data_IF_323931900872
#
_entry.id   IF_323931900872
#
_cell.length_a   1.000
_cell.length_b   1.000
_cell.length_c   1.000
_cell.angle_alpha   90.00
_cell.angle_beta   90.00
_cell.angle_gamma   90.00
#
_symmetry.space_group_name_H-M   'P 1'
#
loop_
_entity.id
_entity.type
_entity.pdbx_description
1 polymer ?
#
# COMPACT_ATOMS: atom_id res chain seq x y z
N UNK A 1 14.51 -16.53 0.99
CA UNK A 1 15.36 -15.58 1.28
C UNK A 1 16.34 -16.15 1.47
N UNK A 2 16.83 -16.66 2.89
CA UNK A 2 17.18 -17.34 3.54
C UNK A 2 18.59 -18.02 2.69
N UNK A 3 17.69 -19.17 1.69
CA UNK A 3 18.99 -20.02 1.11
C UNK A 3 19.49 -19.71 -0.16
N UNK A 4 18.90 -18.35 -0.59
CA UNK A 4 19.26 -17.37 -2.16
C UNK A 4 20.13 -16.30 -1.61
N UNK A 5 20.17 -15.22 -0.24
CA UNK A 5 21.15 -14.97 0.20
C UNK A 5 22.33 -14.94 0.73
N UNK A 6 22.21 -16.17 1.06
CA UNK A 6 23.56 -16.66 2.08
C UNK A 6 23.08 -16.26 3.80
N UNK A 7 22.40 -15.29 3.44
CA UNK A 7 21.89 -14.83 5.36
C UNK A 7 20.59 -14.67 5.56
N UNK A 8 20.15 -14.73 7.02
CA UNK A 8 19.01 -14.17 7.23
C UNK A 8 18.41 -12.80 6.87
N UNK A 9 17.39 -12.54 6.56
CA UNK A 9 16.67 -11.09 6.17
C UNK A 9 16.73 -10.06 7.61
N UNK A 10 17.56 -9.11 7.23
CA UNK A 10 17.84 -8.34 8.23
C UNK A 10 16.27 -7.50 8.10
N UNK A 11 15.78 -6.58 9.57
CA UNK A 11 15.11 -6.06 9.12
C UNK A 11 14.95 -4.52 8.12
N UNK A 12 16.49 -4.72 8.00
CA UNK A 12 16.58 -3.42 6.78
C UNK A 12 16.24 -4.14 5.15
N UNK A 13 16.28 -5.09 5.50
CA UNK A 13 15.95 -5.74 4.06
C UNK A 13 14.57 -5.73 3.78
N UNK A 14 13.71 -6.03 4.76
CA UNK A 14 12.47 -5.52 5.05
C UNK A 14 11.63 -4.31 4.80
N UNK A 15 12.49 -3.44 4.74
CA UNK A 15 12.27 -2.19 4.69
C UNK A 15 11.84 -1.60 3.70
N UNK A 16 13.24 -2.40 2.91
CA UNK A 16 13.60 -1.76 1.20
C UNK A 16 12.37 -2.07 0.59
N UNK A 17 12.08 -3.71 1.14
CA UNK A 17 10.90 -4.23 0.34
C UNK A 17 9.57 -3.95 0.85
N UNK A 18 9.44 -3.08 1.50
CA UNK A 18 7.90 -3.03 2.30
C UNK A 18 6.99 -1.95 0.94
N UNK A 19 5.92 -1.66 0.77
CA UNK A 19 5.27 -0.82 0.24
C UNK A 19 5.94 -1.22 -1.66
N UNK A 20 6.31 -1.77 -2.15
CA UNK A 20 6.54 -1.82 -3.51
C UNK A 20 6.50 -3.34 -4.25
N UNK A 21 6.26 -3.47 -5.11
CA UNK A 21 6.15 -4.69 -5.59
C UNK A 21 6.81 -6.01 -5.50
N UNK A 22 6.69 -6.79 -5.41
CA UNK A 22 7.56 -7.85 -4.98
C UNK A 22 8.82 -8.38 -6.12
N UNK A 23 8.08 -8.34 -7.45
CA UNK A 23 9.55 -8.28 -8.40
C UNK A 23 10.69 -7.12 -8.36
N UNK A 24 9.90 -6.28 -8.22
CA UNK A 24 10.88 -4.70 -7.86
C UNK A 24 11.81 -5.08 -6.57
N UNK A 25 10.62 -5.35 -5.10
CA UNK A 25 11.41 -5.73 -4.02
C UNK A 25 12.60 -6.66 -3.91
N UNK A 26 12.24 -7.86 -5.00
CA UNK A 26 13.50 -8.51 -4.44
C UNK A 26 14.74 -8.00 -5.67
N UNK A 27 14.39 -7.52 -6.60
CA UNK A 27 15.84 -6.33 -7.56
C UNK A 27 16.46 -5.18 -6.08
N UNK A 28 15.39 -4.88 -5.41
CA UNK A 28 16.00 -4.25 -4.85
C UNK A 28 17.30 -5.01 -3.70
N UNK A 29 16.92 -5.77 -3.14
CA UNK A 29 17.22 -6.85 -2.47
C UNK A 29 19.02 -7.42 -3.21
N UNK A 30 19.33 -6.96 -4.61
CA UNK A 30 20.30 -7.63 -5.38
C UNK A 30 20.40 -8.94 -6.04
N UNK A 31 18.85 -9.32 -6.52
CA UNK A 31 18.56 -9.91 -7.09
C UNK A 31 18.49 -9.93 -8.51
N UNK A 32 19.48 -10.76 -9.53
CA UNK A 32 18.77 -10.65 -11.03
C UNK A 32 17.07 -10.74 -11.35
N UNK A 33 16.92 -9.98 -12.76
CA UNK A 33 15.51 -10.21 -13.41
C UNK A 33 15.04 -11.59 -13.07
N UNK A 34 16.24 -12.54 -13.36
CA UNK A 34 15.89 -14.29 -14.01
C UNK A 34 15.52 -14.58 -12.30
N UNK A 35 16.38 -14.26 -11.81
CA UNK A 35 16.30 -14.70 -10.26
C UNK A 35 15.08 -14.24 -9.33
N UNK A 36 14.72 -13.09 -9.37
CA UNK A 36 13.46 -12.50 -9.51
C UNK A 36 12.14 -12.91 -9.90
N UNK A 37 12.40 -13.54 -10.93
CA UNK A 37 11.33 -14.77 -11.86
C UNK A 37 11.21 -15.31 -10.81
N UNK A 38 11.95 -16.82 -10.49
CA UNK A 38 12.25 -17.78 -10.11
C UNK A 38 11.42 -17.47 -8.72
N UNK A 39 12.08 -17.18 -7.66
CA UNK A 39 11.65 -16.27 -5.91
C UNK A 39 10.40 -15.56 -6.16
N UNK A 40 9.82 -14.86 -6.87
CA UNK A 40 8.76 -14.46 -6.54
C UNK A 40 7.33 -15.63 -7.08
N UNK A 41 7.58 -16.65 -7.31
CA UNK A 41 6.02 -17.51 -7.35
C UNK A 41 6.26 -18.31 -5.71
N UNK A 42 7.59 -18.24 -5.44
CA UNK A 42 7.64 -19.26 -4.26
C UNK A 42 7.25 -18.29 -2.83
N UNK A 43 7.75 -17.07 -3.02
CA UNK A 43 7.84 -16.13 -1.90
C UNK A 43 6.26 -16.43 -1.54
N UNK A 44 5.48 -15.46 -3.25
CA UNK A 44 4.11 -15.50 -2.72
C UNK A 44 3.30 -16.75 -2.71
N UNK A 45 3.75 -17.97 -2.68
CA UNK A 45 3.11 -19.68 -1.94
C UNK A 45 3.23 -19.47 -0.68
N UNK A 46 4.55 -19.07 -0.16
CA UNK A 46 5.06 -19.14 1.37
C UNK A 46 3.96 -17.80 1.78
N UNK A 47 3.82 -16.62 1.07
CA UNK A 47 2.90 -15.88 2.25
C UNK A 47 1.35 -16.17 2.15
N UNK A 48 0.98 -17.14 1.93
CA UNK A 48 -0.40 -17.68 1.64
C UNK A 48 -0.43 -18.26 3.00
N UNK A 49 0.60 -18.80 3.36
CA UNK A 49 0.49 -19.75 4.76
C UNK A 49 0.37 -19.29 5.77
N UNK A 50 0.46 -17.61 5.57
CA UNK A 50 -0.04 -16.77 6.87
C UNK A 50 -1.04 -16.02 6.37
N UNK A 51 -2.07 -16.11 5.81
CA UNK A 51 -3.06 -15.60 5.32
C UNK A 51 -4.12 -15.56 6.53
N UNK A 52 -4.20 -16.70 7.56
CA UNK A 52 -5.09 -16.40 8.81
C UNK A 52 -4.82 -15.51 9.91
N UNK A 53 -3.33 -15.47 9.44
CA UNK A 53 -2.99 -14.47 10.93
C UNK A 53 -3.15 -13.02 10.37
N UNK A 54 -3.24 -12.84 9.03
CA UNK A 54 -4.08 -11.40 8.47
C UNK A 54 -5.34 -11.10 9.18
N UNK A 55 -5.15 -9.58 9.22
CA UNK A 55 -6.83 -9.02 9.59
C UNK A 55 -6.98 -8.09 9.40
N UNK A 56 -8.52 -7.74 9.25
CA UNK A 56 -8.07 -5.60 9.64
C UNK A 56 -7.99 -5.55 10.62
N UNK A 57 -7.54 -4.11 10.37
CA UNK A 57 -7.23 -3.45 11.51
C UNK A 57 -8.27 -3.09 12.43
N UNK A 58 -8.46 -2.97 13.89
CA UNK A 58 -9.32 -2.24 14.45
C UNK A 58 -10.12 -0.95 14.65
N UNK A 59 -10.65 -0.93 14.12
CA UNK A 59 -12.05 0.13 13.80
C UNK A 59 -12.16 0.85 11.98
N UNK A 60 -10.95 0.23 11.77
CA UNK A 60 -10.75 0.57 9.73
C UNK A 60 -12.37 0.55 9.34
N UNK A 61 -13.47 -0.85 9.14
CA UNK A 61 -14.35 -1.00 8.92
C UNK A 61 -15.36 0.77 9.31
N UNK A 62 -15.70 0.88 10.37
CA UNK A 62 -16.25 1.62 10.90
C UNK A 62 -15.81 3.14 10.47
N UNK A 63 -14.15 3.10 10.27
CA UNK A 63 -14.06 4.54 9.54
C UNK A 63 -14.13 4.37 7.85
N UNK A 64 -14.26 3.67 7.40
CA UNK A 64 -14.69 3.48 6.15
C UNK A 64 -16.03 4.02 5.83
N UNK A 65 -17.03 2.58 6.80
CA UNK A 65 -18.80 2.90 6.95
C UNK A 65 -18.87 4.32 7.08
N UNK A 66 -18.31 5.18 7.85
CA UNK A 66 -18.52 6.87 8.36
C UNK A 66 -18.22 7.78 7.10
N UNK A 67 -17.17 7.12 6.77
CA UNK A 67 -16.74 7.87 5.42
C UNK A 67 -17.52 7.96 4.18
N UNK A 68 -18.04 6.63 3.95
CA UNK A 68 -19.33 6.11 2.59
C UNK A 68 -20.60 7.18 3.23
N UNK A 69 -21.09 6.50 4.10
CA UNK A 69 -22.29 7.53 4.70
C UNK A 69 -22.60 8.95 4.62
N UNK A 70 -21.17 9.87 4.99
CA UNK A 70 -20.67 11.03 4.94
C UNK A 70 -20.16 11.32 3.36
N UNK A 71 -20.48 10.89 2.26
CA UNK A 71 -20.44 11.04 0.90
C UNK A 71 -18.78 11.51 0.41
N UNK A 72 -17.77 10.71 1.22
CA UNK A 72 -16.38 10.46 1.10
C UNK A 72 -15.92 9.80 0.12
N UNK A 73 -15.15 10.32 -1.54
CA UNK A 73 -14.89 9.66 -2.27
C UNK A 73 -13.87 8.68 -1.79
N UNK A 74 -14.28 7.29 -2.03
CA UNK A 74 -12.62 6.48 -1.61
C UNK A 74 -11.94 5.77 -2.40
N UNK A 75 -10.76 5.44 -2.43
CA UNK A 75 -9.60 5.05 -3.18
C UNK A 75 -8.71 4.17 -3.35
N UNK A 76 -8.34 2.90 -3.14
CA UNK A 76 -6.93 2.46 -3.00
C UNK A 76 -6.21 2.02 -3.66
N UNK A 77 -4.82 2.71 -3.57
CA UNK A 77 -3.85 2.44 -4.47
C UNK A 77 -2.76 1.59 -3.71
N UNK A 78 -2.44 -0.03 -4.73
CA UNK A 78 -1.57 -0.77 -3.85
C UNK A 78 -0.43 -1.12 -5.09
N UNK A 79 0.53 -1.45 -4.53
CA UNK A 79 1.27 -2.49 -5.19
C UNK A 79 1.37 -3.57 -5.26
N UNK A 80 0.05 -3.74 -5.12
CA UNK A 80 -0.17 -5.56 -5.79
C UNK A 80 -0.45 -6.01 -7.25
N UNK A 81 -0.53 -6.64 -7.57
CA UNK A 81 -1.27 -6.86 -8.94
C UNK A 81 -2.69 -6.79 -8.85
N UNK A 82 -3.57 -6.63 -9.94
CA UNK A 82 -4.62 -7.37 -10.26
C UNK A 82 -5.57 -8.62 -9.02
N UNK A 83 -4.58 -9.49 -9.84
CA UNK A 83 -4.38 -11.03 -9.56
C UNK A 83 -4.37 -11.50 -7.81
N UNK A 84 -3.25 -10.49 -7.47
CA UNK A 84 -3.11 -10.63 -5.94
C UNK A 84 -3.76 -9.94 -5.14
N UNK A 85 -4.18 -8.74 -5.34
CA UNK A 85 -5.57 -8.18 -4.62
C UNK A 85 -6.56 -9.15 -4.75
N UNK A 86 -7.44 -9.21 -5.86
CA UNK A 86 -8.75 -10.28 -5.99
C UNK A 86 -8.36 -11.36 -4.88
N UNK A 87 -7.13 -11.96 -4.92
CA UNK A 87 -7.05 -13.33 -4.13
C UNK A 87 -7.15 -12.84 -2.79
N UNK A 88 -5.94 -12.22 -1.70
CA UNK A 88 -6.04 -11.79 -0.75
C UNK A 88 -6.43 -10.57 -0.44
N UNK A 89 -7.16 -9.51 -0.86
CA UNK A 89 -7.51 -8.05 -0.14
C UNK A 89 -9.24 -8.18 -0.24
N UNK A 90 -9.31 -8.70 -1.78
CA UNK A 90 -11.07 -8.85 -1.79
C UNK A 90 -12.06 -10.00 -1.02
N UNK A 91 -11.35 -10.67 -0.02
CA UNK A 91 -11.97 -11.55 0.47
C UNK A 91 -12.76 -11.01 1.93
N UNK A 92 -12.09 -10.26 2.04
CA UNK A 92 -12.19 -9.54 3.60
C UNK A 92 -13.34 -8.79 3.52
N UNK A 93 -14.18 -8.42 2.05
CA UNK A 93 -15.16 -7.61 1.98
C UNK A 93 -15.54 -5.98 2.33
N UNK A 94 -14.32 -5.62 1.56
CA UNK A 94 -14.00 -4.29 2.25
C UNK A 94 -14.00 -3.33 0.65
N UNK A 95 -14.49 -3.95 -0.14
CA UNK A 95 -14.42 -3.46 -1.99
C UNK A 95 -15.12 -2.60 -1.68
N UNK A 96 -16.52 -3.06 -1.21
CA UNK A 96 -17.79 -2.14 -1.78
C UNK A 96 -17.96 -0.73 -1.06
N UNK A 97 -16.82 -0.53 -0.33
CA UNK A 97 -16.28 0.88 0.51
C UNK A 97 -15.55 1.25 -1.05
N UNK A 98 -15.16 0.94 -1.78
CA UNK A 98 -14.16 1.98 -2.62
C UNK A 98 -14.53 1.83 -3.89
N UNK A 99 -14.64 3.71 -4.40
CA UNK A 99 -15.63 3.43 -5.55
C UNK A 99 -14.28 3.49 -6.47
N UNK A 100 -12.68 3.28 -6.52
CA UNK A 100 -11.83 3.33 -7.39
C UNK A 100 -10.54 2.20 -6.73
N UNK A 101 -10.28 1.43 -7.22
CA UNK A 101 -9.36 0.61 -6.96
C UNK A 101 -7.98 0.56 -8.03
N UNK A 102 -6.83 0.92 -7.69
CA UNK A 102 -5.56 0.80 -8.40
C UNK A 102 -4.67 0.03 -7.77
N UNK A 103 -4.51 -0.87 -8.74
CA UNK A 103 -3.64 -2.08 -8.44
C UNK A 103 -2.29 -2.08 -9.28
N UNK A 104 -1.08 -2.26 -9.45
CA UNK A 104 0.40 -2.50 -9.99
C UNK A 104 -0.17 -2.28 -11.54
N UNK A 105 -0.80 -3.45 -11.99
CA UNK A 105 -1.36 -3.52 -13.25
C UNK A 105 -1.88 -2.63 -14.03
N UNK A 106 -2.80 -1.43 -13.05
CA UNK A 106 -3.23 -0.09 -13.88
C UNK A 106 -2.49 0.69 -14.42
N UNK A 107 -0.80 1.03 -14.34
CA UNK A 107 0.04 1.31 -14.26
C UNK A 107 1.48 1.17 -14.83
N UNK A 108 2.15 2.25 -15.40
CA UNK A 108 3.20 1.66 -16.04
C UNK A 108 4.14 1.67 -14.67
N UNK A 109 3.81 2.71 -14.47
CA UNK A 109 4.65 3.28 -13.18
C UNK A 109 4.29 3.02 -11.91
N UNK A 110 5.27 2.31 -10.73
CA UNK A 110 4.91 1.99 -9.52
C UNK A 110 5.25 3.43 -8.56
N UNK A 111 4.64 3.06 -7.28
CA UNK A 111 5.52 3.63 -6.51
C UNK A 111 6.50 3.11 -5.81
N UNK A 112 7.78 4.56 -5.95
CA UNK A 112 7.13 6.10 -5.71
C UNK A 112 6.52 6.54 -6.54
N UNK A 113 7.26 6.60 -7.70
CA UNK A 113 5.90 7.30 -8.87
C UNK A 113 4.63 7.81 -8.42
N UNK A 114 4.29 8.80 -8.31
CA UNK A 114 3.15 9.20 -8.24
C UNK A 114 1.99 8.80 -9.43
N UNK A 115 1.86 7.87 -10.12
CA UNK A 115 1.01 8.29 -11.24
C UNK A 115 0.09 7.18 -11.01
N UNK A 116 0.27 5.97 -9.99
CA UNK A 116 -1.17 5.51 -9.41
C UNK A 116 -1.57 6.31 -8.80
N UNK A 117 -1.38 7.17 -7.82
CA UNK A 117 -2.15 8.23 -7.54
C UNK A 117 -3.16 9.32 -8.14
N UNK A 118 -1.93 9.57 -9.38
CA UNK A 118 -2.78 10.74 -10.02
C UNK A 118 -3.92 9.77 -10.70
N UNK A 119 -3.95 9.02 -11.15
CA UNK A 119 -4.66 7.73 -11.66
C UNK A 119 -6.10 7.57 -11.09
N UNK A 120 -5.67 7.20 -10.06
CA UNK A 120 -6.88 7.19 -9.22
C UNK A 120 -7.26 8.55 -8.74
N UNK A 121 -7.35 9.83 -8.62
CA UNK A 121 -8.12 10.74 -8.67
C UNK A 121 -8.38 11.00 -9.81
N UNK A 122 -7.82 11.33 -10.89
CA UNK A 122 -8.59 10.88 -12.00
C UNK A 122 -10.28 10.08 -12.32
N UNK A 123 -10.06 9.02 -12.03
CA UNK A 123 -11.00 8.33 -11.87
C UNK A 123 -12.04 8.11 -11.26
N UNK A 124 -11.64 8.96 -9.58
CA UNK A 124 -12.63 9.25 -8.52
C UNK A 124 -13.19 10.99 -9.37
N UNK A 125 -12.38 11.47 -10.13
CA UNK A 125 -13.06 13.05 -11.12
C UNK A 125 -12.81 14.01 -9.41
N UNK A 126 -11.75 13.78 -8.72
CA UNK A 126 -11.06 14.92 -8.47
C UNK A 126 -9.78 15.66 -8.37
N UNK A 127 -9.39 16.38 -8.04
CA UNK A 127 -8.05 17.21 -7.72
C UNK A 127 -6.98 16.72 -6.36
N UNK A 128 -5.88 16.87 -6.67
CA UNK A 128 -5.06 17.12 -5.67
C UNK A 128 -5.33 17.77 -4.27
N UNK A 129 -5.16 19.14 -4.21
CA UNK A 129 -6.00 19.28 -3.05
C UNK A 129 -7.00 19.04 -2.07
N UNK A 130 -8.14 18.21 -3.01
CA UNK A 130 -9.17 18.06 -2.68
C UNK A 130 -8.76 16.46 -1.77
N UNK A 131 -7.45 15.91 -1.95
CA UNK A 131 -7.28 14.92 -1.52
C UNK A 131 -6.26 14.34 -0.23
N UNK A 132 -6.44 13.46 0.07
CA UNK A 132 -5.39 12.80 0.87
C UNK A 132 -5.18 11.27 0.88
N UNK A 133 -3.79 10.57 0.67
CA UNK A 133 -3.26 9.41 0.69
C UNK A 133 -2.99 9.68 1.66
N UNK A 134 -3.43 8.38 2.16
CA UNK A 134 -2.98 7.68 3.16
C UNK A 134 -2.39 6.07 3.33
N UNK A 135 -0.75 6.21 3.97
CA UNK A 135 0.10 5.25 3.67
C UNK A 135 0.78 5.18 5.23
N UNK A 136 1.18 3.35 4.89
CA UNK A 136 2.39 3.39 6.01
C UNK A 136 3.65 3.32 5.63
N UNK A 137 4.21 3.16 4.33
CA UNK A 137 5.18 2.88 3.68
C UNK A 137 6.17 4.12 3.33
N UNK A 138 7.67 4.09 3.53
CA UNK A 138 7.68 5.41 2.48
C UNK A 138 7.70 5.76 1.48
N UNK A 139 7.58 4.56 0.53
CA UNK A 139 7.04 4.89 -1.05
C UNK A 139 5.54 5.42 -1.02
N UNK A 140 4.48 4.75 0.14
CA UNK A 140 3.46 5.49 0.19
C UNK A 140 3.35 7.40 -0.05
N UNK A 141 3.91 7.68 1.04
CA UNK A 141 4.92 8.87 1.29
C UNK A 141 5.42 9.91 0.04
N UNK A 142 6.52 9.18 -0.73
CA UNK A 142 7.02 9.39 -1.98
C UNK A 142 5.90 9.68 -3.12
N UNK A 143 5.41 8.88 -3.11
CA UNK A 143 3.81 8.66 -4.08
C UNK A 143 3.24 9.63 -4.20
N UNK A 144 2.41 10.04 -2.58
CA UNK A 144 1.90 11.45 -2.42
C UNK A 144 3.17 12.53 -2.92
N UNK A 145 3.69 13.29 -2.58
CA UNK A 145 4.59 13.77 -2.69
C UNK A 145 4.91 13.87 -4.57
N UNK A 146 5.34 13.22 -4.92
CA UNK A 146 5.31 12.96 -6.15
C UNK A 146 4.16 13.19 -7.41
N UNK A 147 3.05 12.82 -6.69
CA UNK A 147 1.43 13.62 -6.97
C UNK A 147 1.32 14.82 -6.56
N UNK A 148 2.02 15.14 -5.60
CA UNK A 148 1.17 16.91 -5.24
C UNK A 148 0.21 16.79 -4.27
N UNK A 149 -0.11 15.53 -3.65
CA UNK A 149 -1.26 14.99 -3.02
C UNK A 149 -0.75 15.24 -1.39
N UNK A 150 -2.15 15.68 -0.28
CA UNK A 150 -1.29 15.70 0.92
C UNK A 150 -0.89 14.09 1.66
N UNK A 151 -0.56 14.14 2.15
CA UNK A 151 0.05 12.70 3.08
C UNK A 151 -0.10 12.50 4.40
N UNK A 152 -1.11 11.22 5.08
CA UNK A 152 -1.26 11.02 5.92
C UNK A 152 -0.52 9.94 6.54
N UNK A 153 0.05 9.56 7.50
CA UNK A 153 1.25 8.62 7.85
C UNK A 153 0.10 7.41 8.78
N UNK A 154 0.27 6.15 8.24
CA UNK A 154 -1.07 5.26 9.15
C UNK A 154 0.09 4.59 10.01
N UNK A 155 0.33 5.53 11.10
CA UNK A 155 1.29 4.48 12.05
C UNK A 155 0.71 3.25 12.75
N UNK A 156 -0.19 2.91 12.65
CA UNK A 156 -0.72 1.23 12.47
C UNK A 156 -0.26 0.45 11.67
N UNK A 157 0.15 0.46 10.68
CA UNK A 157 0.42 0.12 9.85
C UNK A 157 2.05 0.22 9.89
N UNK A 158 2.98 0.95 10.24
CA UNK A 158 3.97 1.56 9.90
C UNK A 158 4.99 0.62 11.07
N UNK A 159 6.36 0.43 10.30
CA UNK A 159 7.29 0.43 11.55
C UNK A 159 7.97 1.02 11.98
N UNK A 160 7.74 2.48 11.35
CA UNK A 160 8.31 3.40 12.33
C UNK A 160 7.66 4.91 11.65
N UNK A 161 7.76 5.60 12.64
CA UNK A 161 7.39 7.38 12.01
C UNK A 161 8.22 8.33 11.78
N UNK A 162 9.64 7.18 11.67
CA UNK A 162 10.97 8.36 11.59
C UNK A 162 11.49 8.33 9.91
N UNK A 163 11.35 9.43 9.25
CA UNK A 163 11.88 10.24 7.62
C UNK A 163 10.54 9.90 7.02
N UNK A 164 9.72 10.22 7.41
CA UNK A 164 8.42 10.79 6.45
C UNK A 164 8.29 11.84 6.72
N UNK A 165 7.77 12.65 5.63
CA UNK A 165 7.30 14.15 5.39
C UNK A 165 5.93 13.99 5.54
N UNK A 166 5.02 13.99 6.60
CA UNK A 166 3.69 13.58 6.52
C UNK A 166 3.24 14.87 7.08
N UNK A 167 1.97 15.41 6.58
CA UNK A 167 0.95 16.56 6.75
C UNK A 167 0.34 16.20 8.04
N UNK A 168 -0.11 14.59 8.42
CA UNK A 168 -0.89 14.32 9.07
C UNK A 168 -0.02 12.79 9.87
N UNK A 169 -0.82 12.58 11.10
CA UNK A 169 -0.05 11.16 11.62
C UNK A 169 -1.19 10.93 12.29
N UNK A 170 -1.51 9.76 11.72
CA UNK A 170 -2.78 8.63 12.59
C UNK A 170 -2.55 7.56 13.07
N UNK A 171 -2.82 7.47 14.36
CA UNK A 171 -2.54 6.57 15.47
C UNK A 171 -3.20 5.26 15.38
N UNK A 172 -4.51 5.55 14.86
CA UNK A 172 -5.46 4.53 14.62
C UNK A 172 -6.64 5.03 13.59
N UNK A 173 -7.33 4.09 12.73
CA UNK A 173 -7.98 4.07 11.53
C UNK A 173 -8.98 5.04 12.11
N UNK A 174 -9.81 5.44 13.19
CA UNK A 174 -10.62 6.62 13.62
C UNK A 174 -10.18 7.85 13.79
N UNK A 175 -8.99 8.29 13.62
CA UNK A 175 -8.17 9.38 13.75
C UNK A 175 -7.97 9.71 12.23
N UNK A 176 -8.43 9.02 11.56
CA UNK A 176 -8.91 9.95 10.30
C UNK A 176 -10.02 10.87 10.02
N UNK A 177 -10.99 10.25 11.18
CA UNK A 177 -11.88 11.77 11.29
C UNK A 177 -11.95 12.84 11.67
N UNK A 178 -11.00 12.90 12.23
CA UNK A 178 -10.38 14.72 13.28
C UNK A 178 -9.78 15.66 12.13
N UNK A 179 -9.75 15.14 10.87
CA UNK A 179 -9.59 15.70 9.78
C UNK A 179 -10.68 16.02 8.34
N UNK A 180 -11.87 15.81 8.90
CA UNK A 180 -13.30 16.26 7.92
C UNK A 180 -14.01 17.40 8.35
#
# INVERSE_FOLDING_TARGET
>A
LQEHVGRPATPEDMRTIFGIPGMEGLQSLGFTPEQAADLHPKWSAQSKTYADSVSIFAGMEDTLRYLKENNHLLGIVTSKTKESYELNITPYGLDDYFDVIITSSDTEEHKPSGQPLTECLRRLGVSENEAIYIGDSIYDNQCARNAAVAFGLAEWGSHTAEGFDADHIFKTPSDILSIL
#
